data_IF_526683650930
#
_entry.id   IF_526683650930
#
_cell.length_a   1.000
_cell.length_b   1.000
_cell.length_c   1.000
_cell.angle_alpha   90.00
_cell.angle_beta   90.00
_cell.angle_gamma   90.00
#
_symmetry.space_group_name_H-M   'P 1'
#
loop_
_entity.id
_entity.type
_entity.pdbx_description
1 polymer ?
#
# COMPACT_ATOMS: atom_id res chain seq x y z
N UNK A 1 11.20 -5.12 3.87
CA UNK A 1 9.97 -4.76 3.01
C UNK A 1 10.59 -4.40 1.42
N UNK A 2 10.11 -4.63 0.06
CA UNK A 2 10.30 -4.48 -0.73
C UNK A 2 9.61 -3.33 -1.15
N UNK A 3 9.57 -2.65 -2.00
CA UNK A 3 8.76 -1.71 -2.55
C UNK A 3 8.48 -2.08 -3.82
N UNK A 4 7.32 -1.91 -4.50
CA UNK A 4 6.79 -2.37 -6.20
C UNK A 4 7.27 -1.46 -6.57
N UNK A 5 8.52 -1.67 -7.62
CA UNK A 5 9.62 -0.77 -8.29
C UNK A 5 9.25 -1.70 -9.97
N UNK A 6 9.40 -1.24 -11.22
CA UNK A 6 9.28 -1.64 -12.38
C UNK A 6 11.29 -2.12 -12.33
N UNK A 7 11.87 -2.78 -13.31
CA UNK A 7 13.26 -3.76 -13.42
C UNK A 7 13.89 -2.25 -13.27
N UNK A 8 13.58 -1.57 -14.21
CA UNK A 8 14.22 -0.35 -14.71
C UNK A 8 15.15 0.58 -13.50
N UNK A 9 14.42 1.02 -13.00
CA UNK A 9 14.38 1.89 -12.04
C UNK A 9 15.02 0.99 -10.62
N UNK A 10 14.90 -0.20 -10.51
CA UNK A 10 15.60 -1.12 -9.74
C UNK A 10 16.73 -1.02 -9.79
N UNK A 11 17.46 -1.34 -11.36
CA UNK A 11 19.03 -1.76 -11.93
C UNK A 11 19.39 -0.07 -11.79
N UNK A 12 18.83 1.26 -11.94
CA UNK A 12 19.03 2.54 -11.66
C UNK A 12 19.74 2.74 -10.35
N UNK A 13 18.67 2.28 -9.60
CA UNK A 13 19.20 2.51 -7.99
C UNK A 13 20.07 1.34 -7.94
N UNK A 14 20.25 0.34 -7.92
CA UNK A 14 21.87 -0.40 -7.79
C UNK A 14 22.48 0.13 -8.18
N UNK A 15 22.92 0.53 -9.35
CA UNK A 15 23.99 1.31 -10.22
C UNK A 15 24.53 2.81 -9.12
N UNK A 16 23.40 3.51 -8.90
CA UNK A 16 23.51 4.95 -8.25
C UNK A 16 23.94 4.31 -6.56
N UNK A 17 23.57 3.28 -6.42
CA UNK A 17 24.06 2.61 -5.13
C UNK A 17 25.90 2.68 -4.74
N UNK A 18 26.00 2.33 -6.00
CA UNK A 18 27.82 1.92 -6.00
C UNK A 18 28.88 3.38 -5.70
N UNK A 19 28.54 4.65 -5.97
CA UNK A 19 28.46 5.85 -5.71
C UNK A 19 27.26 6.53 -5.12
N UNK A 20 27.43 6.34 -3.51
CA UNK A 20 25.97 7.05 -3.34
C UNK A 20 26.17 8.65 -3.04
N UNK A 21 25.30 9.08 -3.90
CA UNK A 21 24.98 10.63 -3.48
C UNK A 21 23.64 11.13 -2.70
N UNK A 22 23.16 11.40 -2.45
CA UNK A 22 21.92 12.52 -2.45
C UNK A 22 20.83 12.29 -2.87
N UNK A 23 20.54 11.96 -4.40
CA UNK A 23 19.76 11.82 -5.23
C UNK A 23 20.36 10.17 -5.58
N UNK A 24 20.49 9.41 -5.07
CA UNK A 24 20.58 8.22 -5.79
C UNK A 24 19.23 7.46 -5.59
N UNK A 25 17.98 7.71 -5.17
CA UNK A 25 16.75 6.96 -4.89
C UNK A 25 15.86 7.65 -5.26
N UNK A 26 16.23 9.09 -6.08
CA UNK A 26 14.82 10.42 -6.10
C UNK A 26 13.89 9.46 -7.34
N UNK A 27 14.56 8.89 -8.23
CA UNK A 27 13.82 8.27 -9.33
C UNK A 27 12.83 6.97 -8.73
N UNK A 28 13.17 6.38 -7.71
CA UNK A 28 12.50 5.29 -7.44
C UNK A 28 11.54 6.09 -6.13
N UNK A 29 11.47 6.73 -5.27
CA UNK A 29 11.40 7.67 -4.56
C UNK A 29 9.97 8.29 -5.29
N UNK A 30 10.07 8.68 -6.40
CA UNK A 30 9.21 9.19 -7.31
C UNK A 30 8.15 8.57 -7.69
N UNK A 31 8.68 7.16 -8.32
CA UNK A 31 7.91 6.05 -8.69
C UNK A 31 6.82 5.27 -7.90
N UNK A 32 7.13 5.15 -6.30
CA UNK A 32 6.44 4.90 -5.09
C UNK A 32 5.06 5.83 -4.79
N UNK A 33 6.25 7.01 -4.82
CA UNK A 33 4.84 8.32 -4.56
C UNK A 33 3.76 8.49 -5.39
N UNK A 34 4.33 8.34 -6.05
CA UNK A 34 2.77 8.56 -7.65
C UNK A 34 2.26 7.16 -7.44
N UNK A 35 2.73 5.92 -7.04
CA UNK A 35 2.00 4.65 -6.61
C UNK A 35 1.42 4.73 -5.49
N UNK A 36 1.76 5.41 -4.36
CA UNK A 36 0.76 5.23 -3.18
C UNK A 36 -0.01 6.87 -3.21
N UNK A 37 0.08 7.62 -3.85
CA UNK A 37 -0.89 8.97 -4.61
C UNK A 37 -1.78 7.99 -5.27
N UNK A 38 -1.89 7.38 -6.31
CA UNK A 38 -2.94 6.40 -7.04
C UNK A 38 -3.44 5.61 -6.07
N UNK A 39 -3.18 4.48 -5.06
CA UNK A 39 -4.01 3.72 -4.83
C UNK A 39 -4.29 3.88 -3.00
N UNK A 40 -3.19 3.56 -2.38
CA UNK A 40 -2.65 3.52 -0.61
C UNK A 40 -3.48 5.08 -0.50
N UNK A 41 -2.88 6.23 -0.95
CA UNK A 41 -3.55 7.66 -0.49
C UNK A 41 -5.11 7.99 -0.51
N UNK A 42 -5.75 7.50 -1.75
CA UNK A 42 -7.17 7.21 -2.29
C UNK A 42 -7.90 6.66 -1.08
N UNK A 43 -7.07 5.62 -0.74
CA UNK A 43 -7.86 4.55 -0.03
C UNK A 43 -7.92 5.23 1.39
N UNK A 44 -6.78 5.98 1.96
CA UNK A 44 -6.53 6.68 3.17
C UNK A 44 -7.21 7.62 3.30
N UNK A 45 -8.04 8.49 2.27
CA UNK A 45 -9.02 9.49 2.30
C UNK A 45 -10.36 9.19 2.33
N UNK A 46 -10.49 7.94 2.13
CA UNK A 46 -11.61 7.32 2.53
C UNK A 46 -11.63 6.15 3.43
N UNK A 47 -10.76 6.00 4.26
CA UNK A 47 -10.73 5.44 5.64
C UNK A 47 -10.86 6.28 6.52
N UNK A 48 -11.56 5.28 7.67
CA UNK A 48 -11.83 6.15 9.32
C UNK A 48 -10.91 6.95 9.52
N UNK A 49 -9.10 6.69 9.56
CA UNK A 49 -7.87 7.26 9.80
C UNK A 49 -7.99 8.69 9.37
N UNK A 50 -8.72 9.06 8.29
CA UNK A 50 -8.79 10.59 7.79
C UNK A 50 -10.13 11.36 8.17
N UNK A 51 -10.95 10.48 8.27
CA UNK A 51 -12.42 11.01 7.96
C UNK A 51 -12.95 11.32 9.47
N UNK A 52 -12.56 10.78 10.71
CA UNK A 52 -12.19 10.45 11.94
C UNK A 52 -11.66 11.85 12.32
N UNK A 53 -10.95 12.32 11.73
CA UNK A 53 -9.54 13.39 11.84
C UNK A 53 -10.30 14.54 10.75
N UNK A 54 -11.27 14.36 9.75
CA UNK A 54 -11.48 15.27 9.15
C UNK A 54 -12.64 15.93 9.89
N UNK A 55 -13.77 15.09 10.42
CA UNK A 55 -15.27 15.61 10.85
C UNK A 55 -15.15 16.77 11.80
N UNK A 56 -15.91 17.51 12.23
CA UNK A 56 -16.20 18.15 13.20
C UNK A 56 -16.47 17.39 14.29
N UNK A 57 -15.19 17.24 15.46
CA UNK A 57 -14.63 15.97 16.54
C UNK A 57 -16.97 15.61 17.10
N UNK A 58 -16.62 14.29 16.58
CA UNK A 58 -18.17 14.17 17.02
C UNK A 58 -18.29 12.23 16.65
N UNK A 59 -17.63 12.14 17.30
CA UNK A 59 -18.31 10.15 18.18
C UNK A 59 -18.59 9.09 16.77
N UNK A 60 -17.77 8.47 16.78
CA UNK A 60 -17.17 6.65 15.97
C UNK A 60 -18.77 6.07 16.43
N UNK A 61 -19.61 5.98 15.90
CA UNK A 61 -20.70 5.26 15.82
C UNK A 61 -20.26 3.32 15.29
N UNK A 62 -19.80 2.76 16.48
CA UNK A 62 -19.23 1.53 16.02
C UNK A 62 -20.68 0.81 15.71
N UNK A 63 -21.45 0.81 14.34
CA UNK A 63 -22.28 -0.34 13.99
C UNK A 63 -22.01 -2.00 13.37
N UNK A 64 -21.32 -2.67 14.21
CA UNK A 64 -21.25 -3.86 13.43
C UNK A 64 -22.36 -4.89 14.33
N UNK A 65 -23.53 -4.76 13.77
CA UNK A 65 -24.74 -5.79 14.08
C UNK A 65 -24.06 -6.95 13.99
N UNK A 66 -24.36 -7.89 14.96
CA UNK A 66 -23.56 -9.63 14.71
C UNK A 66 -24.46 -10.21 13.41
N UNK A 67 -23.88 -10.85 12.66
CA UNK A 67 -23.89 -12.74 12.32
C UNK A 67 -22.94 -13.37 11.09
N UNK A 68 -22.87 -13.74 10.92
CA UNK A 68 -22.83 -15.49 11.34
C UNK A 68 -21.96 -15.87 10.59
N UNK A 69 -21.10 -16.66 10.76
CA UNK A 69 -20.04 -17.44 10.63
C UNK A 69 -21.19 -19.18 10.12
N UNK A 70 -20.76 -19.60 8.79
CA UNK A 70 -20.05 -20.65 9.12
C UNK A 70 -19.23 -21.04 7.88
N UNK A 71 -17.96 -22.14 8.32
CA UNK A 71 -17.09 -22.75 6.86
C UNK A 71 -17.80 -22.73 5.58
N UNK A 72 -16.84 -22.36 4.60
CA UNK A 72 -16.05 -23.99 3.70
C UNK A 72 -15.37 -22.84 2.77
N UNK A 73 -13.80 -23.14 3.14
CA UNK A 73 -13.11 -22.38 1.92
C UNK A 73 -12.66 -24.31 0.96
N UNK A 74 -12.79 -24.74 0.03
CA UNK A 74 -12.07 -25.30 -0.76
C UNK A 74 -10.89 -24.82 -1.19
N UNK A 75 -9.33 -25.43 -0.82
CA UNK A 75 -8.41 -25.61 -0.55
C UNK A 75 -8.40 -25.73 -2.43
N UNK A 76 -8.64 -24.87 -3.55
CA UNK A 76 -7.22 -25.08 -4.63
C UNK A 76 -5.68 -24.56 -4.43
N UNK A 77 -5.62 -25.97 -4.41
CA UNK A 77 -3.85 -26.54 -4.58
C UNK A 77 -3.59 -26.64 -5.97
N UNK A 78 -2.67 -25.35 -6.28
CA UNK A 78 -2.40 -25.51 -8.03
C UNK A 78 -1.27 -26.63 -7.94
N UNK A 79 -1.47 -27.59 -8.20
CA UNK A 79 -0.36 -28.52 -8.76
C UNK A 79 0.09 -28.31 -10.35
N UNK A 80 1.44 -27.83 -10.41
CA UNK A 80 2.33 -27.89 -11.51
C UNK A 80 3.85 -27.54 -10.97
N UNK A 81 4.89 -28.40 -11.59
CA UNK A 81 4.95 -29.17 -12.48
C UNK A 81 5.92 -30.63 -11.66
#
# INVERSE_FOLDING_TARGET
MEVNLDSCTREQTSRNVLEPTLTCFDEAQRKIFHLMEKDSYRRFLKSRFYLDLAGPSGCGSEKQSAAKSPADCPSLVPQCA
#
